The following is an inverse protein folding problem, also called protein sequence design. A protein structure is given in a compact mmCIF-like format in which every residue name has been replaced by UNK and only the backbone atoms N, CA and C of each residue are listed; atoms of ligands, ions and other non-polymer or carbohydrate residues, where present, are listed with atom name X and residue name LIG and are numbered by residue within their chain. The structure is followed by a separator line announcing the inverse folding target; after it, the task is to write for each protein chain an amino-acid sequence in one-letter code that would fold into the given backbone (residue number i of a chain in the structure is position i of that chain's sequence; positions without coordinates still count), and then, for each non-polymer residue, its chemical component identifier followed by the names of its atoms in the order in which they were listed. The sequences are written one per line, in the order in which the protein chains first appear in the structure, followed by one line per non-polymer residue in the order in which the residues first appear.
data_IF_870739865310
#
_entry.id   IF_870739865310
#
_cell.length_a   1.000
_cell.length_b   1.000
_cell.length_c   1.000
_cell.angle_alpha   90.00
_cell.angle_beta   90.00
_cell.angle_gamma   90.00
#
_symmetry.space_group_name_H-M   'P 1'
#
loop_
_entity.id
_entity.type
_entity.pdbx_description
1 polymer ?
#
# COMPACT_ATOMS: atom_id res chain seq x y z
N UNK A 1 6.80 12.02 -15.96
CA UNK A 1 5.02 12.32 -15.37
C UNK A 1 5.54 12.16 -14.16
N UNK A 2 5.17 13.04 -13.25
CA UNK A 2 4.58 13.42 -11.77
C UNK A 2 3.74 12.67 -10.83
N UNK A 3 4.17 11.38 -10.14
CA UNK A 3 3.15 11.14 -9.36
C UNK A 3 2.37 12.29 -8.47
N UNK A 4 1.00 12.24 -9.00
CA UNK A 4 0.19 12.51 -7.96
C UNK A 4 -1.11 12.19 -7.81
N UNK A 5 -1.24 11.48 -6.35
CA UNK A 5 -2.80 10.70 -6.31
C UNK A 5 -2.87 11.51 -4.74
N UNK A 6 -4.38 11.11 -4.69
CA UNK A 6 -5.18 12.09 -3.46
C UNK A 6 -5.80 10.77 -3.20
N UNK A 7 -5.42 10.31 -1.97
CA UNK A 7 -6.04 9.25 -1.00
C UNK A 7 -7.33 9.65 -0.15
N UNK A 8 -8.62 9.47 -0.39
CA UNK A 8 -9.55 9.59 0.34
C UNK A 8 -9.55 8.78 1.41
N UNK A 9 -9.89 9.71 2.84
CA UNK A 9 -10.09 9.20 4.38
C UNK A 9 -10.88 7.53 3.97
N UNK A 10 -10.31 6.85 4.59
CA UNK A 10 -10.62 5.06 4.80
C UNK A 10 -10.52 4.57 3.07
N UNK A 11 -9.23 4.58 2.24
CA UNK A 11 -8.49 4.38 1.86
C UNK A 11 -7.18 3.95 1.87
N UNK A 12 -6.67 3.01 1.15
CA UNK A 12 -5.36 3.06 1.07
C UNK A 12 -5.08 2.83 -0.68
N UNK A 13 -3.83 3.45 -1.02
CA UNK A 13 -2.95 3.10 -2.73
C UNK A 13 -1.86 2.33 -2.06
N UNK A 14 -1.85 1.04 -2.82
CA UNK A 14 -0.53 0.19 -2.35
C UNK A 14 0.12 0.11 -3.71
N UNK A 15 1.85 -0.43 -3.72
CA UNK A 15 2.66 -0.78 -4.65
C UNK A 15 3.20 -1.58 -4.32
N UNK A 16 3.50 -2.85 -4.90
CA UNK A 16 4.23 -3.84 -4.77
C UNK A 16 5.95 -3.56 -4.70
N UNK A 17 6.62 -4.21 -4.03
CA UNK A 17 8.31 -3.78 -4.08
C UNK A 17 8.82 -4.23 -5.31
N UNK A 18 8.53 -5.49 -6.05
CA UNK A 18 9.01 -5.42 -7.38
C UNK A 18 8.67 -4.17 -8.56
N UNK A 19 8.91 -3.02 -8.40
CA UNK A 19 8.23 -2.32 -9.04
C UNK A 19 7.44 -2.40 -10.53
N UNK A 20 8.65 -3.05 -11.02
CA UNK A 20 8.48 -2.95 -12.81
C UNK A 20 7.72 -4.45 -13.15
N UNK A 21 7.08 -5.18 -12.24
CA UNK A 21 6.05 -6.24 -12.60
C UNK A 21 5.49 -6.46 -11.48
N UNK A 22 4.63 -5.53 -10.79
CA UNK A 22 3.73 -5.39 -10.06
C UNK A 22 2.41 -4.55 -10.56
N UNK A 23 1.26 -5.70 -10.51
CA UNK A 23 -0.13 -4.51 -11.38
C UNK A 23 -1.00 -4.44 -9.85
N UNK A 24 0.20 -3.38 -9.35
CA UNK A 24 -0.62 -2.77 -8.57
C UNK A 24 -1.57 -1.60 -8.60
N UNK A 25 -1.73 -0.54 -7.87
CA UNK A 25 -2.47 0.76 -7.85
C UNK A 25 -2.43 1.18 -9.23
N UNK A 26 -1.66 1.27 -9.48
CA UNK A 26 -0.77 2.12 -10.77
C UNK A 26 -1.49 1.61 -12.14
N UNK A 27 -1.95 0.77 -11.85
CA UNK A 27 -2.36 -0.26 -13.30
C UNK A 27 -3.62 -0.66 -13.57
N UNK A 28 -4.34 0.13 -12.22
CA UNK A 28 -5.99 -0.53 -11.95
C UNK A 28 -6.59 0.85 -12.25
N UNK A 29 -6.48 2.12 -13.26
CA UNK A 29 -7.60 3.28 -12.71
C UNK A 29 -8.88 2.93 -13.29
N UNK A 30 -9.28 2.32 -13.65
CA UNK A 30 -10.62 1.73 -14.43
C UNK A 30 -11.91 0.91 -13.21
N UNK A 31 -10.68 0.73 -12.34
CA UNK A 31 -11.53 -0.30 -10.68
C UNK A 31 -12.25 1.06 -10.58
N UNK A 32 -13.38 0.41 -9.80
CA UNK A 32 -14.17 1.21 -9.25
C UNK A 32 -14.13 2.44 -7.90
N UNK A 33 -13.08 2.13 -7.76
CA UNK A 33 -12.33 3.33 -6.72
C UNK A 33 -10.91 3.93 -7.55
N UNK A 34 -10.52 4.01 -8.39
CA UNK A 34 -9.35 4.42 -9.75
C UNK A 34 -8.08 3.71 -8.82
N UNK A 35 -8.09 2.51 -8.29
CA UNK A 35 -6.77 1.71 -8.39
C UNK A 35 -6.66 1.76 -6.28
N UNK A 36 -7.14 2.02 -5.66
CA UNK A 36 -7.56 2.63 -4.19
C UNK A 36 -8.35 1.14 -3.77
N UNK A 37 -8.02 0.52 -2.64
CA UNK A 37 -8.82 -0.31 -1.67
C UNK A 37 -9.22 0.52 -0.30
N UNK A 38 -10.54 -0.18 -0.30
CA UNK A 38 -11.14 0.74 0.69
C UNK A 38 -10.84 0.12 2.37
N UNK A 39 -10.04 0.61 3.21
CA UNK A 39 -9.88 -0.25 4.58
C UNK A 39 -10.43 -1.39 5.20
N UNK A 40 -11.82 -1.15 4.82
CA UNK A 40 -12.88 -2.53 4.94
C UNK A 40 -12.55 -4.17 4.33
N UNK A 41 -11.41 -4.09 3.37
CA UNK A 41 -11.36 -4.83 2.63
C UNK A 41 -10.41 -5.15 3.07
N UNK A 42 -9.11 -4.52 3.73
CA UNK A 42 -8.05 -4.94 4.50
C UNK A 42 -7.94 -6.37 5.51
N UNK A 43 -7.88 -7.18 5.33
CA UNK A 43 -7.70 -8.19 6.67
C UNK A 43 -6.67 -8.22 7.33
N UNK A 44 -5.53 -7.41 7.24
CA UNK A 44 -4.38 -7.51 8.40
C UNK A 44 -3.01 -7.20 7.76
N UNK A 45 -2.09 -6.95 8.33
CA UNK A 45 -0.47 -6.57 7.98
C UNK A 45 -0.16 -7.70 7.82
N UNK A 46 0.91 -8.26 6.98
CA UNK A 46 2.24 -9.00 7.16
C UNK A 46 3.28 -8.79 8.44
N UNK A 47 3.29 -9.92 9.10
CA UNK A 47 4.12 -9.58 10.19
C UNK A 47 5.27 -10.59 10.80
N UNK A 48 5.27 -11.99 9.92
CA UNK A 48 6.64 -13.06 10.04
C UNK A 48 6.34 -13.36 8.64
N UNK A 49 7.40 -14.10 8.69
CA UNK A 49 8.17 -14.85 7.13
C UNK A 49 8.47 -15.91 7.99
N UNK A 50 7.63 -17.35 7.40
CA UNK A 50 7.79 -18.45 7.96
C UNK A 50 8.54 -19.51 7.02
N UNK A 51 8.89 -19.04 6.53
CA UNK A 51 9.78 -20.19 5.41
C UNK A 51 10.33 -19.43 4.07
N UNK A 52 11.75 -19.80 3.63
CA UNK A 52 12.05 -20.91 4.47
C UNK A 52 13.01 -20.29 5.16
N UNK A 53 12.62 -21.38 6.37
CA UNK A 53 12.70 -21.55 7.78
C UNK A 53 14.78 -20.72 7.83
N UNK A 54 15.60 -20.47 6.95
CA UNK A 54 16.91 -19.94 6.78
C UNK A 54 16.57 -18.43 6.81
N UNK A 55 15.22 -18.44 5.98
CA UNK A 55 14.76 -16.81 6.36
C UNK A 55 13.70 -15.89 6.91
N UNK A 56 13.52 -17.01 8.51
CA UNK A 56 12.29 -16.59 9.43
C UNK A 56 12.90 -15.26 10.29
N UNK A 57 12.00 -14.37 9.72
CA UNK A 57 12.14 -13.47 10.29
C UNK A 57 10.98 -12.46 10.92
N UNK A 58 10.99 -11.54 11.64
CA UNK A 58 9.92 -10.70 11.81
C UNK A 58 9.86 -9.64 10.65
N UNK A 59 8.55 -9.14 10.15
CA UNK A 59 7.99 -7.99 8.80
C UNK A 59 8.16 -6.63 9.90
N UNK A 60 9.37 -5.41 10.14
CA UNK A 60 9.33 -4.58 11.08
C UNK A 60 7.83 -3.61 10.53
N UNK A 61 7.64 -3.13 11.23
CA UNK A 61 6.31 -2.20 11.01
C UNK A 61 6.77 -0.50 10.09
N UNK A 62 6.54 -0.42 9.25
CA UNK A 62 6.78 0.54 8.31
C UNK A 62 6.44 1.59 9.10
N UNK A 63 7.07 2.64 9.37
CA UNK A 63 7.02 3.77 9.92
C UNK A 63 7.35 5.15 9.34
N UNK A 64 7.19 5.19 7.87
CA UNK A 64 7.78 6.05 6.71
C UNK A 64 5.98 6.62 6.37
N UNK A 65 4.99 6.27 6.17
CA UNK A 65 4.13 7.22 6.19
C UNK A 65 3.58 8.19 7.14
N UNK A 66 3.82 7.73 8.64
CA UNK A 66 3.55 8.98 9.78
C UNK A 66 4.56 10.21 9.40
N UNK A 67 5.27 9.78 8.29
CA UNK A 67 5.97 11.05 8.33
C UNK A 67 5.74 12.01 7.10
N UNK A 68 4.70 11.26 6.48
CA UNK A 68 3.86 12.23 5.45
C UNK A 68 3.02 13.29 6.04
N UNK A 69 2.82 14.51 5.83
CA UNK A 69 2.06 15.24 6.13
C UNK A 69 0.98 15.29 5.46
N UNK A 70 -0.47 14.87 6.57
CA UNK A 70 -1.86 14.66 6.02
C UNK A 70 -2.42 16.01 5.65
N UNK A 71 -2.70 16.29 4.32
CA UNK A 71 -3.46 17.37 3.89
C UNK A 71 -4.77 17.20 4.17
N UNK A 72 -5.22 18.01 5.30
CA UNK A 72 -6.95 18.20 5.14
C UNK A 72 -7.40 18.86 3.69
N UNK A 73 -8.08 18.57 3.28
CA UNK A 73 -9.03 19.17 1.94
C UNK A 73 -9.53 20.67 2.96
N UNK A 74 -9.92 21.33 2.51
CA UNK A 74 -10.78 22.82 2.84
C UNK A 74 -11.78 21.90 2.66
#
# INVERSE_FOLDING_TARGET
MKFNVDIPKGFIWVMGDHRGASADSRFHPESANNGMIPLSKVVGRATFIVWPFTNAAFIPKGEDLKKVPVQEKP
#
